data_IF_813941689427
#
_entry.id   IF_813941689427
#
_cell.length_a   1.000
_cell.length_b   1.000
_cell.length_c   1.000
_cell.angle_alpha   90.00
_cell.angle_beta   90.00
_cell.angle_gamma   90.00
#
_symmetry.space_group_name_H-M   'P 1'
#
loop_
_entity.id
_entity.type
_entity.pdbx_description
1 polymer ?
#
# COMPACT_ATOMS: atom_id res chain seq x y z
N UNK A 1 -12.99 -20.55 -10.82
CA UNK A 1 -11.93 -20.54 -9.35
C UNK A 1 -10.67 -19.86 -9.13
N UNK A 2 -10.93 -18.85 -9.27
CA UNK A 2 -9.57 -17.47 -9.40
C UNK A 2 -9.98 -16.95 -8.29
N UNK A 3 -9.01 -15.60 -7.43
CA UNK A 3 -9.07 -15.19 -6.17
C UNK A 3 -9.19 -14.01 -6.36
N UNK A 4 -9.85 -12.90 -5.49
CA UNK A 4 -9.77 -11.96 -6.02
C UNK A 4 -8.97 -11.03 -5.90
N UNK A 5 -7.54 -11.53 -6.21
CA UNK A 5 -6.27 -10.50 -5.77
C UNK A 5 -5.51 -9.86 -7.33
N UNK A 6 -6.39 -9.74 -7.70
CA UNK A 6 -5.80 -9.04 -9.50
C UNK A 6 -6.06 -7.31 -9.27
N UNK A 7 -6.46 -6.82 -8.60
CA UNK A 7 -6.39 -5.65 -8.14
C UNK A 7 -5.69 -5.18 -7.12
N UNK A 8 -5.29 -5.64 -6.25
CA UNK A 8 -4.86 -5.19 -4.54
C UNK A 8 -3.13 -4.92 -4.47
N UNK A 9 -2.88 -4.21 -4.17
CA UNK A 9 -1.07 -4.02 -4.14
C UNK A 9 -1.11 -4.01 -2.59
N UNK A 10 0.22 -5.19 -1.66
CA UNK A 10 0.73 -5.53 -0.77
C UNK A 10 1.34 -3.77 -0.40
N UNK A 11 0.91 -3.64 1.30
CA UNK A 11 2.08 -2.71 1.89
C UNK A 11 2.92 -3.69 2.51
N UNK A 12 4.52 -3.22 1.28
CA UNK A 12 5.95 -3.56 2.10
C UNK A 12 6.49 -2.67 2.51
N UNK A 13 6.59 -1.43 2.46
CA UNK A 13 7.17 -0.52 2.85
C UNK A 13 6.36 0.45 4.01
N UNK A 14 6.73 0.61 5.22
CA UNK A 14 5.64 1.98 6.11
C UNK A 14 6.88 2.45 6.75
N UNK A 15 5.80 3.74 7.13
CA UNK A 15 7.09 4.13 8.85
C UNK A 15 6.01 4.07 9.82
N UNK A 16 5.89 2.75 10.36
CA UNK A 16 5.34 2.66 11.31
C UNK A 16 4.90 3.68 12.70
N UNK A 17 5.72 4.95 12.84
CA UNK A 17 5.90 6.08 13.94
C UNK A 17 4.14 6.52 13.16
N UNK A 18 4.04 6.40 12.18
CA UNK A 18 3.03 7.46 11.79
C UNK A 18 1.75 6.55 11.44
N UNK A 19 1.68 5.33 10.30
CA UNK A 19 0.65 4.14 10.21
C UNK A 19 0.91 2.83 10.95
N UNK A 20 0.20 2.88 12.20
CA UNK A 20 0.09 1.52 12.79
C UNK A 20 -0.31 0.86 12.62
N UNK A 21 -0.84 -0.18 11.05
CA UNK A 21 -0.86 -0.76 9.58
C UNK A 21 -0.16 -2.06 9.75
N UNK A 22 -1.01 -3.39 9.90
CA UNK A 22 0.18 -4.47 9.49
C UNK A 22 -0.88 -5.20 8.89
N UNK A 23 0.06 -5.77 7.88
CA UNK A 23 -0.88 -7.00 6.69
C UNK A 23 -1.57 -6.10 5.89
N UNK A 24 -1.64 -4.88 5.29
CA UNK A 24 -2.40 -3.92 5.07
C UNK A 24 -1.96 -3.85 3.25
N UNK A 25 -3.30 -4.02 2.43
CA UNK A 25 -3.59 -4.33 1.10
C UNK A 25 -4.38 -3.22 0.71
N UNK A 26 -4.28 -2.51 -0.49
CA UNK A 26 -4.57 -1.09 -1.25
C UNK A 26 -5.11 -1.46 -2.49
N UNK A 27 -6.78 -1.86 -2.68
CA UNK A 27 -7.60 -1.26 -3.81
C UNK A 27 -7.69 -0.61 -4.38
N UNK A 28 -7.18 -0.16 -5.69
CA UNK A 28 -8.10 1.19 -6.42
C UNK A 28 -8.84 0.83 -7.70
N UNK A 29 -9.78 1.69 -7.57
CA UNK A 29 -10.52 1.29 -8.42
C UNK A 29 -11.12 2.91 -8.77
N UNK A 30 -11.05 2.85 -10.48
CA UNK A 30 -11.11 3.73 -11.28
C UNK A 30 -13.16 4.47 -11.04
N UNK A 31 -13.15 5.64 -11.04
CA UNK A 31 -14.12 6.06 -10.35
C UNK A 31 -14.71 7.33 -11.72
N UNK A 32 -13.85 8.34 -12.32
CA UNK A 32 -14.35 8.96 -13.21
C UNK A 32 -13.60 9.60 -14.22
N UNK A 33 -13.59 10.00 -15.11
CA UNK A 33 -12.58 10.90 -16.65
C UNK A 33 -12.96 11.85 -16.64
N UNK A 34 -12.16 12.79 -16.89
CA UNK A 34 -12.93 14.53 -17.47
C UNK A 34 -11.77 14.98 -17.75
N UNK A 35 -11.48 15.10 -19.18
CA UNK A 35 -10.44 15.74 -19.76
C UNK A 35 -8.78 15.27 -19.61
N UNK A 36 -8.00 16.43 -18.99
CA UNK A 36 -6.42 16.08 -18.31
C UNK A 36 -6.91 15.70 -17.03
N UNK A 37 -8.17 15.07 -16.52
CA UNK A 37 -7.99 14.82 -15.15
C UNK A 37 -8.82 13.33 -15.01
N UNK A 38 -8.62 12.38 -13.96
CA UNK A 38 -9.14 10.88 -13.56
C UNK A 38 -9.25 11.04 -12.36
N UNK A 39 -10.04 10.20 -11.50
CA UNK A 39 -10.31 10.28 -9.97
C UNK A 39 -10.64 8.84 -10.28
N UNK A 40 -10.18 8.54 -8.98
CA UNK A 40 -10.03 6.65 -8.57
C UNK A 40 -10.51 7.12 -6.83
N UNK A 41 -10.90 5.90 -6.44
CA UNK A 41 -11.00 5.42 -5.02
C UNK A 41 -9.98 4.65 -4.66
N UNK A 42 -9.76 4.17 -3.40
CA UNK A 42 -8.77 3.47 -2.73
C UNK A 42 -9.49 2.70 -1.46
N UNK A 43 -9.68 2.09 -1.59
CA UNK A 43 -9.75 1.03 -0.29
C UNK A 43 -8.64 0.05 0.43
N UNK A 44 -8.67 0.04 1.50
CA UNK A 44 -7.54 -0.32 2.49
C UNK A 44 -8.03 -1.36 3.47
N UNK A 45 -7.74 -2.46 3.20
CA UNK A 45 -7.52 -3.78 4.78
C UNK A 45 -6.68 -3.79 5.13
N UNK A 46 -6.39 -3.73 6.78
CA UNK A 46 -5.51 -3.32 7.42
C UNK A 46 -5.81 -3.95 8.88
N UNK A 47 -4.55 -4.56 9.81
CA UNK A 47 -5.08 -4.70 11.07
C UNK A 47 -4.22 -3.58 11.85
N UNK A 48 -5.01 -2.99 12.98
CA UNK A 48 -4.53 -1.93 13.81
C UNK A 48 -3.98 -2.21 15.02
N UNK A 49 -2.54 -1.62 14.97
CA UNK A 49 -1.95 -1.81 16.31
C UNK A 49 -0.81 -2.87 16.37
N UNK A 50 -1.18 -4.53 16.21
CA UNK A 50 -0.47 -5.08 15.30
C UNK A 50 -1.30 -6.49 15.04
N UNK A 51 -0.27 -7.63 14.37
CA UNK A 51 -0.70 -8.65 13.74
C UNK A 51 -1.78 -9.11 14.11
N UNK A 52 -2.03 -9.67 15.09
CA UNK A 52 -3.53 -10.58 15.40
C UNK A 52 -4.59 -9.39 15.19
N UNK A 53 -4.19 -8.39 15.82
CA UNK A 53 -5.22 -7.34 16.14
C UNK A 53 -6.65 -7.49 14.57
N UNK A 54 -8.39 -7.11 14.95
CA UNK A 54 -8.92 -7.45 13.88
C UNK A 54 -8.92 -6.53 12.77
N UNK A 55 -9.38 -7.43 11.79
CA UNK A 55 -9.22 -6.36 10.25
C UNK A 55 -10.13 -5.10 10.41
N UNK A 56 -9.79 -4.06 9.55
CA UNK A 56 -10.03 -2.74 9.52
C UNK A 56 -10.01 -2.17 8.33
N UNK A 57 -11.03 -1.91 7.80
CA UNK A 57 -11.07 -1.10 6.34
C UNK A 57 -11.01 0.38 6.72
N UNK A 58 -10.28 1.49 5.51
CA UNK A 58 -10.11 2.82 5.78
C UNK A 58 -10.66 2.48 3.71
N UNK A 59 -10.81 4.04 4.10
CA UNK A 59 -11.25 4.49 2.35
C UNK A 59 -10.02 5.43 2.18
N UNK A 60 -10.24 6.23 1.03
CA UNK A 60 -9.70 7.22 0.36
C UNK A 60 -10.11 7.36 -1.27
N UNK A 61 -9.55 8.66 -1.78
CA UNK A 61 -9.23 8.85 -3.41
C UNK A 61 -8.26 9.09 -4.14
N UNK A 62 -7.75 9.36 -4.55
CA UNK A 62 -6.62 10.11 -5.61
C UNK A 62 -7.66 10.93 -6.79
N UNK A 63 -6.52 11.76 -7.21
CA UNK A 63 -6.48 12.39 -8.56
C UNK A 63 -5.55 12.91 -9.31
N UNK A 64 -5.75 12.08 -10.54
CA UNK A 64 -4.56 12.31 -11.03
C UNK A 64 -4.70 13.58 -12.23
N UNK A 65 -3.98 14.50 -12.48
CA UNK A 65 -4.03 16.01 -13.33
C UNK A 65 -3.17 16.45 -13.60
N UNK A 66 -2.88 16.06 -14.80
CA UNK A 66 -1.85 16.15 -15.82
C UNK A 66 -0.53 15.09 -15.51
N UNK A 67 0.48 15.89 -15.14
CA UNK A 67 1.30 14.23 -14.93
C UNK A 67 1.16 14.55 -13.17
N UNK A 68 0.52 15.33 -12.26
CA UNK A 68 0.47 15.18 -10.61
C UNK A 68 -0.44 14.45 -9.98
N UNK A 69 0.08 13.56 -9.41
CA UNK A 69 -0.90 12.17 -8.76
C UNK A 69 -1.11 13.01 -7.36
N UNK A 70 -2.22 12.70 -6.48
CA UNK A 70 -2.19 12.98 -5.61
C UNK A 70 -2.95 12.24 -4.92
N UNK A 71 -3.12 11.50 -3.87
CA UNK A 71 -3.97 10.18 -3.11
C UNK A 71 -3.79 10.68 -1.59
N UNK A 72 -5.38 11.10 -1.24
CA UNK A 72 -5.73 10.92 0.25
C UNK A 72 -6.29 10.32 0.45
N UNK A 73 -5.91 9.83 1.65
CA UNK A 73 -6.14 8.47 3.07
C UNK A 73 -7.07 9.01 3.94
N UNK A 74 -8.35 8.37 4.26
CA UNK A 74 -8.85 9.40 5.76
C UNK A 74 -8.33 9.62 6.42
N UNK A 75 -6.93 9.10 7.27
CA UNK A 75 -6.77 9.02 8.55
C UNK A 75 -5.10 9.76 8.91
N UNK A 76 -5.19 10.75 7.62
CA UNK A 76 -4.18 11.40 7.03
C UNK A 76 -4.53 12.99 6.23
N UNK A 77 -4.60 13.92 7.04
CA UNK A 77 -4.33 15.20 6.32
C UNK A 77 -3.63 15.93 5.35
N UNK A 78 -2.99 15.36 4.88
CA UNK A 78 -2.16 15.87 4.02
C UNK A 78 -2.22 14.80 2.89
N UNK A 79 -2.01 15.11 1.45
CA UNK A 79 -1.59 14.62 0.15
C UNK A 79 -0.93 13.46 -0.26
N UNK A 80 -0.96 12.04 -0.13
CA UNK A 80 0.46 11.79 -1.11
C UNK A 80 0.22 11.96 -2.18
N UNK A 81 1.82 12.00 -2.91
CA UNK A 81 2.01 11.56 -4.13
C UNK A 81 2.88 10.48 -4.58
N UNK A 82 3.44 9.85 -5.64
CA UNK A 82 4.21 9.00 -6.11
C UNK A 82 5.52 9.65 -6.56
N UNK A 83 6.21 8.95 -5.75
CA UNK A 83 7.64 9.87 -5.59
C UNK A 83 8.85 8.71 -5.85
N UNK A 84 8.60 7.18 -6.15
CA UNK A 84 9.17 6.54 -7.14
C UNK A 84 8.19 5.65 -7.52
N UNK A 85 8.54 5.12 -8.72
CA UNK A 85 7.61 3.57 -9.58
C UNK A 85 8.49 2.80 -10.19
N UNK A 86 7.93 1.59 -9.80
CA UNK A 86 8.72 -0.01 -10.44
C UNK A 86 8.88 0.36 -12.00
N UNK A 87 9.49 -0.98 -12.62
CA UNK A 87 9.14 -1.01 -13.94
C UNK A 87 7.93 -1.20 -14.10
N UNK A 88 7.46 -1.38 -15.54
CA UNK A 88 6.02 -1.42 -15.89
C UNK A 88 6.32 -3.25 -16.50
N UNK A 89 5.74 -3.70 -15.80
CA UNK A 89 5.05 -5.36 -16.19
C UNK A 89 4.56 -5.18 -17.51
N UNK A 90 5.16 -5.98 -18.38
CA UNK A 90 4.99 -5.97 -19.87
C UNK A 90 3.84 -6.95 -20.02
N UNK A 91 3.07 -7.87 -19.32
CA UNK A 91 2.19 -8.62 -19.16
C UNK A 91 0.47 -7.70 -18.85
N UNK A 92 0.84 -7.50 -17.34
CA UNK A 92 -0.16 -6.49 -16.95
C UNK A 92 -0.45 -5.28 -17.07
N UNK A 93 0.78 -4.25 -17.66
CA UNK A 93 0.57 -3.06 -17.96
C UNK A 93 0.73 -2.32 -16.74
N UNK A 94 0.50 -2.69 -15.64
CA UNK A 94 0.74 -1.84 -14.61
C UNK A 94 2.25 -2.02 -13.75
N UNK A 95 2.46 -1.09 -12.97
CA UNK A 95 3.66 -0.92 -11.97
C UNK A 95 4.22 -2.04 -11.45
N UNK A 96 5.32 -2.69 -10.91
CA UNK A 96 5.41 -3.28 -10.33
C UNK A 96 5.40 -3.10 -8.87
N UNK A 97 5.39 -1.88 -8.41
CA UNK A 97 5.58 -1.03 -7.25
C UNK A 97 5.40 0.71 -7.58
N UNK A 98 4.85 0.95 -6.15
CA UNK A 98 4.81 2.60 -6.20
C UNK A 98 5.33 2.85 -4.95
N UNK A 99 6.20 4.15 -4.90
CA UNK A 99 6.04 4.61 -3.14
C UNK A 99 5.44 5.57 -2.89
N UNK A 100 4.63 6.32 -2.12
CA UNK A 100 3.62 6.95 -1.97
C UNK A 100 4.62 7.75 -0.64
N UNK A 101 4.89 9.16 -0.99
CA UNK A 101 4.84 9.93 0.52
C UNK A 101 4.46 11.35 0.10
N UNK A 102 4.96 12.02 1.22
CA UNK A 102 4.09 13.79 1.52
C UNK A 102 5.24 14.75 0.78
N UNK A 103 5.08 16.20 1.15
CA UNK A 103 5.58 17.03 0.80
C UNK A 103 6.52 17.29 1.45
N UNK A 104 6.26 16.64 3.25
CA UNK A 104 7.58 16.39 4.44
C UNK A 104 8.42 15.53 3.96
N UNK A 105 8.46 14.63 3.11
CA UNK A 105 9.37 13.16 2.75
C UNK A 105 8.80 12.27 3.72
N UNK A 106 7.63 12.39 4.84
CA UNK A 106 7.38 11.56 6.03
C UNK A 106 5.68 11.55 5.82
N UNK A 107 5.53 10.63 5.63
CA UNK A 107 5.63 8.80 5.91
C UNK A 107 6.10 8.52 4.25
N UNK A 108 6.25 7.40 4.72
CA UNK A 108 6.44 6.68 3.16
C UNK A 108 5.60 5.40 3.49
N UNK A 109 4.47 5.05 2.08
CA UNK A 109 4.14 3.92 2.01
C UNK A 109 4.94 3.30 0.43
N UNK A 110 5.16 1.98 0.84
CA UNK A 110 5.60 1.08 -0.42
C UNK A 110 4.66 0.76 -0.55
N UNK A 111 3.95 0.10 -1.95
CA UNK A 111 2.56 -0.38 -2.72
C UNK A 111 3.82 -1.42 -3.57
N UNK A 112 3.01 -2.69 -3.55
CA UNK A 112 3.92 -3.80 -4.36
C UNK A 112 2.50 -5.02 -4.69
N UNK A 113 2.63 -5.07 -6.36
CA UNK A 113 1.91 -6.29 -6.93
C UNK A 113 2.23 -7.54 -6.66
N UNK A 114 3.48 -8.05 -6.33
CA UNK A 114 4.20 -9.23 -5.61
C UNK A 114 5.44 -9.12 -5.06
N UNK A 115 5.02 -9.41 -3.44
CA UNK A 115 5.46 -9.40 -2.13
C UNK A 115 7.35 -10.08 -1.98
N UNK A 116 7.16 -11.18 -3.15
CA UNK A 116 8.37 -12.32 -3.30
C UNK A 116 8.86 -11.54 -4.31
N UNK A 117 8.77 -11.39 -5.72
CA UNK A 117 9.48 -10.82 -6.64
C UNK A 117 10.12 -9.03 -5.78
N UNK A 118 9.26 -8.55 -5.28
CA UNK A 118 9.68 -7.20 -4.91
C UNK A 118 11.16 -7.19 -3.69
N UNK A 119 11.17 -8.40 -3.05
CA UNK A 119 12.17 -8.40 -2.19
C UNK A 119 13.50 -9.14 -2.89
N UNK A 120 13.24 -10.05 -3.55
CA UNK A 120 14.17 -10.89 -4.54
C UNK A 120 14.98 -9.96 -5.81
N UNK A 121 14.06 -8.86 -6.31
CA UNK A 121 14.56 -8.30 -7.11
C UNK A 121 14.50 -6.94 -7.13
N UNK A 122 13.65 -6.04 -6.35
CA UNK A 122 13.65 -4.57 -6.48
C UNK A 122 13.67 -3.20 -5.07
N UNK A 123 13.83 -4.89 -3.85
CA UNK A 123 14.12 -3.79 -2.70
C UNK A 123 15.82 -3.09 -2.68
N UNK A 124 17.07 -3.35 -3.07
CA UNK A 124 17.73 -3.02 -3.08
C UNK A 124 17.72 -1.80 -3.67
N UNK A 125 17.02 -1.93 -5.48
CA UNK A 125 16.83 -0.74 -5.89
C UNK A 125 16.39 0.32 -4.89
N UNK A 126 14.99 0.30 -4.75
CA UNK A 126 14.33 1.02 -3.87
C UNK A 126 15.39 2.05 -3.16
N UNK A 127 15.69 1.31 -2.04
CA UNK A 127 16.67 1.88 -1.42
C UNK A 127 17.60 2.93 -1.89
N UNK A 128 17.69 2.49 -3.11
CA UNK A 128 19.38 3.07 -3.66
C UNK A 128 18.55 4.41 -4.45
N UNK A 129 16.69 4.38 -4.91
CA UNK A 129 16.01 5.35 -5.34
C UNK A 129 15.47 5.88 -4.47
N UNK A 130 15.28 5.80 -3.25
CA UNK A 130 15.08 6.89 -2.20
C UNK A 130 16.03 7.52 -1.54
N UNK A 131 16.80 6.78 -1.46
CA UNK A 131 18.40 7.57 -0.91
C UNK A 131 18.40 8.71 -1.99
N UNK A 132 18.73 8.25 -3.69
CA UNK A 132 19.05 9.69 -4.48
C UNK A 132 18.21 10.53 -4.30
N UNK A 133 16.51 10.13 -4.02
CA UNK A 133 15.93 11.07 -4.22
C UNK A 133 15.42 12.18 -2.64
N UNK A 134 16.53 11.97 -2.13
CA UNK A 134 16.71 12.79 -0.56
C UNK A 134 16.01 12.33 0.96
N UNK A 135 14.82 10.85 0.40
CA UNK A 135 14.34 10.29 1.44
C UNK A 135 14.71 9.83 2.62
N UNK A 136 16.01 9.34 2.33
CA UNK A 136 17.06 8.34 3.15
C UNK A 136 18.06 9.31 3.59
N UNK A 137 17.95 9.49 4.78
CA UNK A 137 19.05 10.56 5.28
C UNK A 137 20.47 9.39 6.15
N UNK A 138 21.57 9.49 5.56
CA UNK A 138 23.01 8.74 5.74
C UNK A 138 23.43 9.53 7.25
N UNK A 139 22.84 11.09 7.65
CA UNK A 139 23.27 11.44 8.98
C UNK A 139 22.71 11.21 9.93
N UNK A 140 22.13 10.43 10.03
CA UNK A 140 21.14 10.19 11.56
C UNK A 140 21.81 8.46 11.85
N UNK A 141 22.04 7.94 11.19
CA UNK A 141 21.47 6.16 11.05
C UNK A 141 20.34 5.54 11.39
N UNK A 142 19.57 6.15 11.38
CA UNK A 142 18.15 5.69 11.89
C UNK A 142 17.71 5.70 10.34
N UNK A 143 17.52 4.17 10.12
CA UNK A 143 16.48 3.92 8.55
C UNK A 143 14.98 4.26 9.28
N UNK A 144 14.43 5.48 8.83
CA UNK A 144 13.02 5.69 9.05
C UNK A 144 12.24 4.63 8.24
N UNK A 145 12.75 3.75 7.54
CA UNK A 145 12.09 2.47 6.71
C UNK A 145 11.55 1.16 7.27
N UNK A 146 10.58 0.72 7.64
CA UNK A 146 9.92 -0.75 8.32
C UNK A 146 9.41 -1.15 7.08
N UNK A 147 10.12 -2.27 6.56
CA UNK A 147 9.69 -3.35 5.50
C UNK A 147 8.34 -4.17 6.18
N UNK A 148 7.40 -4.65 6.13
CA UNK A 148 6.31 -5.59 6.37
C UNK A 148 6.56 -7.03 6.44
N UNK A 149 6.66 -7.53 6.96
CA UNK A 149 6.83 -9.32 7.38
C UNK A 149 5.44 -9.50 7.46
N UNK A 150 5.38 -10.10 6.08
CA UNK A 150 4.18 -10.66 6.02
C UNK A 150 3.96 -12.37 6.06
N UNK A 151 4.65 -12.37 6.14
CA UNK A 151 5.00 -14.05 7.25
C UNK A 151 4.26 -14.30 8.30
N UNK A 152 3.91 -13.16 8.88
CA UNK A 152 2.86 -13.09 10.20
C UNK A 152 1.68 -13.02 9.75
N UNK A 153 1.26 -12.89 8.12
CA UNK A 153 -0.09 -11.93 7.75
C UNK A 153 -0.83 -13.97 7.60
N UNK A 154 -1.52 -14.15 8.18
CA UNK A 154 -2.57 -15.42 8.49
C UNK A 154 -3.45 -14.84 6.86
N UNK A 155 -3.45 -15.76 5.64
CA UNK A 155 -4.97 -15.63 4.91
C UNK A 155 -5.62 -15.87 5.22
N UNK A 156 -6.73 -14.94 5.35
CA UNK A 156 -8.22 -15.08 5.39
C UNK A 156 -8.56 -16.35 4.75
N UNK A 157 -8.26 -17.24 5.78
CA UNK A 157 -8.80 -18.75 5.25
C UNK A 157 -10.69 -18.50 5.72
N UNK A 158 -11.17 -18.99 4.23
CA UNK A 158 -12.60 -19.04 4.26
C UNK A 158 -13.83 -19.66 5.13
N UNK A 159 -12.94 -20.80 5.91
CA UNK A 159 -13.57 -21.56 6.87
C UNK A 159 -13.33 -21.06 8.27
N UNK A 160 -13.12 -19.87 8.70
CA UNK A 160 -12.91 -18.92 10.00
C UNK A 160 -14.24 -18.03 9.80
N UNK A 161 -14.22 -17.58 8.14
CA UNK A 161 -15.42 -17.14 8.40
C UNK A 161 -16.26 -17.38 7.73
N UNK A 162 -17.15 -18.63 7.36
CA UNK A 162 -18.06 -18.80 7.37
C UNK A 162 -18.52 -19.74 9.28
N UNK A 163 -17.73 -19.79 9.76
CA UNK A 163 -18.10 -20.12 11.06
C UNK A 163 -18.59 -19.40 11.97
N UNK A 164 -17.61 -18.04 12.00
CA UNK A 164 -18.00 -17.09 12.71
C UNK A 164 -19.22 -16.05 12.42
N UNK A 165 -19.51 -16.34 10.64
CA UNK A 165 -20.89 -15.23 10.03
C UNK A 165 -21.70 -16.34 10.63
N UNK A 166 -22.01 -17.57 10.55
CA UNK A 166 -22.89 -18.88 11.23
C UNK A 166 -23.46 -18.48 12.48
N UNK A 167 -22.23 -18.46 13.09
CA UNK A 167 -22.38 -18.33 14.92
C UNK A 167 -23.29 -16.90 15.31
N UNK A 168 -22.84 -15.92 14.81
CA UNK A 168 -23.08 -14.50 15.03
C UNK A 168 -24.89 -14.27 14.39
N UNK A 169 -25.09 -14.76 13.21
CA UNK A 169 -26.69 -14.93 12.49
C UNK A 169 -27.58 -15.56 12.88
N UNK A 170 -26.85 -17.02 13.55
CA UNK A 170 -27.86 -18.07 13.95
C UNK A 170 -27.48 -18.53 15.29
N UNK A 171 -26.76 -18.18 16.04
CA UNK A 171 -26.84 -18.23 17.56
C UNK A 171 -27.79 -17.88 18.28
#
# INVERSE_FOLDING_TARGET
MLSHTENCDFNALDTPSVHNRYCATTEFMPQAESGNSSAFSLQEKFRAGNVDAGEKVAFGYGIIHKERTYVYMQDDPCPYQIVVVGPINKQHKQYEYIILSNWARFPMIGLVRDLRKFYADYKDQVETDLEKAGFMDDVTGSNPIHYADWSKCKKATPINYISNVLTDLFG
#
